data_IF_441330021895
#
_entry.id   IF_441330021895
#
_cell.length_a   1.000
_cell.length_b   1.000
_cell.length_c   1.000
_cell.angle_alpha   90.00
_cell.angle_beta   90.00
_cell.angle_gamma   90.00
#
_symmetry.space_group_name_H-M   'P 1'
#
loop_
_entity.id
_entity.type
_entity.pdbx_description
1 polymer ?
#
# COMPACT_ATOMS: atom_id res chain seq x y z
N UNK A 1 -4.47 -24.08 -15.75
CA UNK A 1 -4.48 -22.57 -15.98
C UNK A 1 -5.32 -21.48 -15.69
N UNK A 2 -6.11 -21.52 -14.74
CA UNK A 2 -7.17 -20.55 -14.48
C UNK A 2 -7.35 -20.71 -13.24
N UNK A 3 -6.33 -19.87 -12.62
CA UNK A 3 -7.10 -18.50 -10.96
C UNK A 3 -5.71 -17.78 -10.78
N UNK A 4 -4.72 -17.46 -11.80
CA UNK A 4 -4.18 -16.15 -11.50
C UNK A 4 -4.97 -14.95 -11.06
N UNK A 5 -5.81 -15.04 -10.73
CA UNK A 5 -6.84 -13.81 -9.93
C UNK A 5 -7.68 -14.46 -8.94
N UNK A 6 -7.82 -13.58 -7.89
CA UNK A 6 -8.86 -13.77 -6.50
C UNK A 6 -9.97 -13.35 -6.96
N UNK A 7 -10.91 -13.92 -6.57
CA UNK A 7 -12.62 -14.24 -7.25
C UNK A 7 -12.60 -12.75 -6.56
N UNK A 8 -14.17 -11.48 -6.42
CA UNK A 8 -14.44 -10.91 -5.99
C UNK A 8 -14.11 -11.36 -4.70
N UNK A 9 -14.85 -11.97 -3.69
CA UNK A 9 -14.93 -12.23 -2.44
C UNK A 9 -13.68 -12.70 -1.43
N UNK A 10 -13.01 -13.53 -2.78
CA UNK A 10 -11.60 -13.35 -2.18
C UNK A 10 -10.64 -12.23 -1.79
N UNK A 11 -10.83 -11.24 -2.50
CA UNK A 11 -10.20 -10.03 -3.09
C UNK A 11 -10.88 -8.88 -2.03
N UNK A 12 -12.21 -9.38 -1.73
CA UNK A 12 -12.14 -8.47 -0.35
C UNK A 12 -12.24 -9.12 0.80
N UNK A 13 -12.35 -9.92 0.69
CA UNK A 13 -12.05 -10.74 1.93
C UNK A 13 -9.85 -10.38 2.69
N UNK A 14 -9.48 -10.61 1.01
CA UNK A 14 -7.95 -10.05 1.30
C UNK A 14 -7.85 -8.78 1.62
N UNK A 15 -8.32 -7.66 0.76
CA UNK A 15 -8.73 -6.18 1.33
C UNK A 15 -8.20 -6.08 2.51
N UNK A 16 -9.42 -6.83 3.90
CA UNK A 16 -9.19 -6.70 5.27
C UNK A 16 -8.65 -7.52 5.73
N UNK A 17 -7.52 -7.89 5.33
CA UNK A 17 -6.64 -9.17 6.14
C UNK A 17 -6.51 -10.65 6.29
N UNK A 18 -7.30 -11.39 5.42
CA UNK A 18 -7.33 -12.44 4.74
C UNK A 18 -6.15 -13.01 4.10
N UNK A 19 -5.25 -14.21 4.25
CA UNK A 19 -4.66 -14.39 3.61
C UNK A 19 -4.88 -15.24 2.08
N UNK A 20 -4.70 -14.73 1.05
CA UNK A 20 -5.06 -15.76 -0.14
C UNK A 20 -3.78 -17.28 -0.54
N UNK A 21 -4.84 -18.02 -1.09
CA UNK A 21 -3.59 -19.09 -1.02
C UNK A 21 -2.51 -19.18 -2.05
N UNK A 22 -1.26 -19.74 -1.68
CA UNK A 22 0.15 -20.00 -2.17
C UNK A 22 0.17 -19.65 -3.87
N UNK A 23 -1.04 -20.37 -4.57
CA UNK A 23 -0.92 -20.25 -5.90
C UNK A 23 -1.11 -18.47 -6.50
N UNK A 24 -1.37 -17.96 -5.57
CA UNK A 24 -1.98 -16.31 -6.44
C UNK A 24 -0.39 -15.79 -5.29
N UNK A 25 0.24 -15.67 -5.35
CA UNK A 25 1.66 -15.14 -4.62
C UNK A 25 2.21 -14.08 -5.88
N UNK A 26 1.93 -14.27 -7.46
CA UNK A 26 2.67 -13.67 -8.07
C UNK A 26 1.70 -12.71 -8.00
N UNK A 27 0.28 -12.85 -8.07
CA UNK A 27 -0.86 -11.75 -8.34
C UNK A 27 -0.89 -10.95 -7.04
N UNK A 28 -0.50 -11.74 -5.42
CA UNK A 28 -0.01 -10.26 -4.77
C UNK A 28 0.91 -9.95 -4.50
N UNK A 29 1.82 -10.48 -5.25
CA UNK A 29 3.46 -9.51 -5.52
C UNK A 29 3.38 -8.01 -6.19
N UNK A 30 2.48 -8.40 -7.42
CA UNK A 30 2.26 -7.19 -8.61
C UNK A 30 0.70 -6.35 -7.41
N UNK A 31 0.05 -6.76 -6.77
CA UNK A 31 -1.15 -6.23 -6.13
C UNK A 31 -0.21 -5.13 -5.04
N UNK A 32 0.72 -5.72 -4.57
CA UNK A 32 1.68 -5.09 -3.07
C UNK A 32 2.65 -4.30 -4.02
N UNK A 33 3.30 -4.59 -4.81
CA UNK A 33 4.81 -3.79 -5.22
C UNK A 33 4.28 -3.44 -6.23
N UNK A 34 3.52 -3.53 -7.33
CA UNK A 34 3.32 -3.27 -8.85
C UNK A 34 2.80 -1.75 -8.32
N UNK A 35 2.81 -1.39 -9.87
CA UNK A 35 2.31 0.22 -10.13
C UNK A 35 0.62 0.36 -9.51
N UNK A 36 0.65 1.47 -9.09
CA UNK A 36 -0.74 2.46 -8.52
C UNK A 36 -0.85 1.16 -6.99
N UNK A 37 -0.04 0.82 -6.81
CA UNK A 37 -0.22 -0.33 -5.19
C UNK A 37 -1.02 0.67 -4.12
N UNK A 38 -0.21 1.73 -4.24
CA UNK A 38 -0.61 3.18 -3.44
C UNK A 38 -2.05 3.38 -3.08
N UNK A 39 -2.71 3.50 -4.87
CA UNK A 39 -3.92 4.19 -5.41
C UNK A 39 -5.08 2.69 -4.96
N UNK A 40 -4.32 1.55 -4.99
CA UNK A 40 -5.25 0.25 -5.04
C UNK A 40 -5.30 0.42 -3.12
N UNK A 41 -4.60 0.35 -2.51
CA UNK A 41 -4.64 0.44 -0.89
C UNK A 41 -5.56 1.90 -0.39
N UNK A 42 -5.17 2.88 -0.59
CA UNK A 42 -5.86 4.10 -0.65
C UNK A 42 -7.52 3.33 -1.03
N UNK A 43 -8.19 3.26 -2.09
CA UNK A 43 -9.48 3.32 -2.04
C UNK A 43 -10.13 1.36 -1.59
N UNK A 44 -9.18 1.29 -1.42
CA UNK A 44 -9.61 -0.03 -0.23
C UNK A 44 -9.77 0.05 1.15
N UNK A 45 -9.21 1.30 1.59
CA UNK A 45 -8.86 1.27 3.12
C UNK A 45 -10.03 3.07 3.45
N UNK A 46 -9.98 3.47 2.22
CA UNK A 46 -11.33 4.61 2.29
C UNK A 46 -12.71 4.21 1.85
N UNK A 47 -13.02 3.00 1.78
CA UNK A 47 -14.18 2.42 1.67
C UNK A 47 -15.34 2.02 3.36
N UNK A 48 -14.00 1.71 4.85
CA UNK A 48 -14.94 1.13 5.98
C UNK A 48 -15.54 2.48 6.26
N UNK A 49 -14.49 3.35 6.56
CA UNK A 49 -15.06 4.79 7.49
C UNK A 49 -15.79 5.60 6.34
N UNK A 50 -16.05 5.16 5.40
CA UNK A 50 -17.45 6.12 4.23
C UNK A 50 -18.08 5.77 4.53
N UNK A 51 -18.55 3.82 4.60
CA UNK A 51 -19.53 3.10 5.41
C UNK A 51 -20.03 3.62 6.31
N UNK A 52 -18.59 3.77 7.51
CA UNK A 52 -19.43 3.80 8.88
C UNK A 52 -20.19 5.40 9.26
N UNK A 53 -19.27 6.46 7.99
CA UNK A 53 -19.59 7.42 8.19
C UNK A 53 -20.79 8.00 7.43
N UNK A 54 -21.62 7.10 6.46
CA UNK A 54 -21.95 7.56 5.45
C UNK A 54 -24.21 7.56 6.16
N UNK A 55 -23.98 6.62 7.30
CA UNK A 55 -25.50 6.91 7.88
C UNK A 55 -25.51 8.00 8.35
N UNK A 56 -24.66 9.07 9.02
CA UNK A 56 -25.20 10.12 9.56
C UNK A 56 -25.55 11.26 8.61
N UNK A 57 -25.76 11.29 7.12
CA UNK A 57 -26.05 11.92 6.02
C UNK A 57 -27.25 11.69 5.34
N UNK A 58 -28.06 10.62 6.22
CA UNK A 58 -29.01 10.94 6.28
C UNK A 58 -30.25 11.21 7.34
N UNK A 59 -29.46 12.02 8.71
CA UNK A 59 -30.03 12.95 9.78
C UNK A 59 -30.43 14.44 8.76
N UNK A 60 -31.31 14.71 9.34
CA UNK A 60 -32.06 16.34 8.61
C UNK A 60 -30.98 17.39 9.58
N UNK A 61 -29.97 17.39 8.42
CA UNK A 61 -28.91 18.60 9.21
C UNK A 61 -28.55 19.30 7.69
N UNK A 62 -28.16 20.76 8.33
CA UNK A 62 -27.47 21.64 7.25
C UNK A 62 -26.06 20.83 6.48
N UNK A 63 -25.78 21.31 5.49
CA UNK A 63 -24.24 20.48 4.38
C UNK A 63 -23.42 20.84 5.19
N UNK A 64 -23.06 22.31 6.00
CA UNK A 64 -22.14 22.38 6.80
C UNK A 64 -21.82 21.44 8.36
N UNK A 65 -23.15 21.06 8.88
CA UNK A 65 -22.97 20.24 9.66
C UNK A 65 -22.25 18.91 9.43
N UNK A 66 -22.80 18.44 8.27
CA UNK A 66 -22.26 17.31 7.83
C UNK A 66 -20.88 17.34 7.52
N UNK A 67 -20.41 18.06 7.18
CA UNK A 67 -18.90 18.00 6.85
C UNK A 67 -17.82 18.31 8.23
N UNK A 68 -18.55 18.70 9.18
CA UNK A 68 -18.16 18.96 10.61
C UNK A 68 -17.77 18.61 11.00
N UNK A 69 -18.87 17.03 11.21
CA UNK A 69 -18.90 15.67 11.52
C UNK A 69 -18.40 14.97 10.86
N UNK A 70 -18.27 14.59 9.95
CA UNK A 70 -17.69 13.34 9.01
C UNK A 70 -16.49 13.81 8.52
N UNK A 71 -16.14 14.67 7.95
CA UNK A 71 -14.57 15.36 6.95
C UNK A 71 -13.59 14.98 7.97
N UNK A 72 -13.17 15.57 9.33
CA UNK A 72 -12.29 15.64 9.90
C UNK A 72 -11.83 13.78 10.41
N UNK A 73 -12.64 13.13 10.19
CA UNK A 73 -12.43 11.71 10.72
C UNK A 73 -12.25 11.27 9.41
N UNK A 74 -12.77 11.49 8.43
CA UNK A 74 -12.59 10.24 7.25
C UNK A 74 -10.97 11.54 6.62
N UNK A 75 -11.01 12.36 6.64
CA UNK A 75 -9.45 13.06 6.16
C UNK A 75 -8.32 12.43 6.78
N UNK A 76 -8.84 12.19 8.10
CA UNK A 76 -7.99 11.74 9.43
C UNK A 76 -7.45 10.25 8.81
N UNK A 77 -8.45 9.61 8.85
CA UNK A 77 -8.30 7.94 8.70
C UNK A 77 -7.56 7.98 7.12
N UNK A 78 -7.57 8.48 6.35
CA UNK A 78 -7.22 8.56 4.98
C UNK A 78 -5.84 9.05 4.84
N UNK A 79 -4.96 9.66 5.95
CA UNK A 79 -4.04 10.51 6.04
C UNK A 79 -3.12 9.06 7.12
N UNK A 80 -3.84 8.59 7.73
CA UNK A 80 -3.12 7.87 9.04
C UNK A 80 -2.87 6.40 7.83
N UNK A 81 -3.83 5.85 6.93
CA UNK A 81 -3.91 5.51 5.97
C UNK A 81 -2.39 4.86 4.74
N UNK A 82 -2.43 6.68 4.47
CA UNK A 82 -1.33 7.18 3.94
C UNK A 82 0.04 6.61 4.44
N UNK A 83 0.12 7.00 6.02
CA UNK A 83 1.34 6.79 6.52
C UNK A 83 2.00 5.88 6.92
N UNK A 84 1.01 4.54 7.32
CA UNK A 84 0.82 3.53 7.40
C UNK A 84 1.21 2.01 6.13
N UNK A 85 0.99 3.15 5.00
CA UNK A 85 0.63 2.33 3.91
C UNK A 85 2.11 1.25 3.63
N UNK A 86 3.25 1.79 3.88
CA UNK A 86 4.55 1.38 3.53
C UNK A 86 4.48 0.10 4.36
N UNK A 87 4.60 0.41 5.73
CA UNK A 87 4.27 -1.19 6.83
C UNK A 87 3.59 -1.79 6.56
N UNK A 88 2.22 -1.11 6.22
CA UNK A 88 1.09 -2.52 6.06
C UNK A 88 1.66 -2.87 4.84
N UNK A 89 1.74 -2.55 3.86
CA UNK A 89 2.56 -3.40 2.17
C UNK A 89 3.35 -4.60 2.48
N UNK A 90 4.81 -4.13 3.58
CA UNK A 90 6.16 -4.59 4.03
C UNK A 90 5.45 -6.23 5.24
N UNK A 91 4.20 -5.86 5.71
CA UNK A 91 3.90 -6.95 6.96
C UNK A 91 3.40 -8.09 5.71
N UNK A 92 2.31 -7.52 4.55
CA UNK A 92 1.43 -8.35 3.75
C UNK A 92 2.12 -9.29 3.33
N UNK A 93 3.60 -8.92 2.28
CA UNK A 93 4.51 -9.44 1.42
C UNK A 93 5.04 -10.41 2.60
N UNK A 94 4.92 -9.98 3.66
CA UNK A 94 5.61 -11.51 5.11
C UNK A 94 4.66 -12.01 4.98
N UNK A 95 3.36 -11.73 5.42
CA UNK A 95 2.40 -12.88 5.45
C UNK A 95 2.63 -14.13 4.39
N UNK A 96 2.36 -13.53 3.27
CA UNK A 96 2.50 -14.57 1.98
C UNK A 96 4.07 -14.96 1.73
N UNK A 97 5.01 -14.50 2.78
CA UNK A 97 6.41 -15.66 2.93
C UNK A 97 6.88 -14.72 1.66
N UNK A 98 6.97 -13.46 0.85
CA UNK A 98 7.65 -12.56 -0.16
C UNK A 98 8.09 -11.95 0.24
N UNK A 99 9.04 -11.11 -0.09
CA UNK A 99 10.29 -10.60 0.27
C UNK A 99 9.84 -9.25 0.61
N UNK A 100 9.86 -8.46 1.79
CA UNK A 100 9.04 -7.20 2.17
C UNK A 100 9.79 -5.66 1.15
N UNK A 101 11.07 -6.46 0.72
CA UNK A 101 11.61 -5.17 0.38
C UNK A 101 11.28 -4.96 -1.48
N UNK A 102 10.23 -5.91 -1.72
CA UNK A 102 9.83 -5.57 -3.09
C UNK A 102 8.73 -4.47 -3.16
N UNK A 103 8.12 -3.66 -2.16
CA UNK A 103 7.82 -2.46 -1.89
C UNK A 103 8.66 -1.19 -3.01
N UNK A 104 10.16 -1.77 -2.52
CA UNK A 104 10.90 -0.78 -3.00
C UNK A 104 11.46 -0.47 -4.50
N UNK A 105 11.01 -2.04 -5.09
CA UNK A 105 11.36 -2.29 -6.56
C UNK A 105 11.12 -1.18 -7.62
N UNK A 106 9.96 -0.42 -7.90
CA UNK A 106 9.53 0.65 -8.55
C UNK A 106 10.14 1.77 -8.17
N UNK A 107 10.28 2.07 -7.08
CA UNK A 107 11.06 3.06 -6.73
C UNK A 107 12.62 2.80 -7.04
N UNK A 108 13.12 1.93 -7.04
CA UNK A 108 14.66 1.63 -7.15
C UNK A 108 14.80 1.54 -9.03
N UNK A 109 13.91 0.98 -9.25
CA UNK A 109 13.81 1.47 -10.77
C UNK A 109 14.05 2.29 -11.25
N UNK A 110 12.84 3.32 -10.88
CA UNK A 110 12.67 4.82 -11.38
C UNK A 110 13.95 5.13 -11.13
N UNK A 111 14.65 4.84 -9.46
CA UNK A 111 16.24 6.33 -8.84
C UNK A 111 17.17 5.29 -9.49
N UNK A 112 17.17 4.35 -10.45
CA UNK A 112 18.50 3.61 -11.14
C UNK A 112 19.10 4.61 -11.81
N UNK A 113 18.83 5.63 -12.47
CA UNK A 113 19.67 6.67 -13.29
C UNK A 113 20.41 7.04 -12.22
N UNK A 114 19.63 8.05 -11.19
CA UNK A 114 20.57 8.87 -10.28
C UNK A 114 21.44 7.88 -9.42
N UNK A 115 21.67 6.22 -9.47
CA UNK A 115 22.36 5.83 -8.60
C UNK A 115 23.44 5.50 -9.71
N UNK A 116 23.28 5.37 -11.00
CA UNK A 116 23.90 5.01 -12.09
C UNK A 116 25.32 6.19 -12.25
N UNK A 117 24.42 7.43 -12.37
CA UNK A 117 25.10 8.70 -12.55
C UNK A 117 25.40 9.03 -11.33
N UNK A 118 25.46 8.55 -10.04
CA UNK A 118 26.28 8.93 -8.92
C UNK A 118 27.36 7.92 -8.57
N UNK A 119 27.70 6.69 -9.44
CA UNK A 119 28.62 5.84 -9.27
C UNK A 119 29.49 6.01 -10.30
N UNK A 120 29.07 6.66 -11.54
CA UNK A 120 29.70 7.12 -12.48
C UNK A 120 30.77 8.44 -12.01
N UNK A 121 29.65 9.47 -11.26
CA UNK A 121 31.14 10.61 -10.43
C UNK A 121 32.02 10.14 -9.52
N UNK A 122 31.19 9.20 -8.45
CA UNK A 122 31.74 8.60 -7.11
C UNK A 122 32.55 7.68 -6.97
N UNK A 123 32.48 7.05 -8.12
CA UNK A 123 32.87 5.18 -7.63
C UNK A 123 31.87 4.30 -7.00
N UNK A 124 31.89 3.30 -7.56
CA UNK A 124 30.27 2.56 -6.99
C UNK A 124 30.79 1.97 -5.37
N UNK A 125 29.40 1.86 -4.88
CA UNK A 125 29.07 2.01 -3.28
C UNK A 125 29.78 0.77 -2.74
N UNK A 126 30.44 0.87 -1.75
CA UNK A 126 31.15 -0.14 -1.43
C UNK A 126 30.09 -1.33 -0.87
N UNK A 127 30.57 -2.72 -0.84
CA UNK A 127 29.30 -3.85 -0.24
C UNK A 127 29.47 -3.79 1.23
N UNK A 128 29.95 -3.24 1.64
CA UNK A 128 30.20 -3.07 3.58
C UNK A 128 28.40 -1.97 3.43
N UNK A 129 28.29 -1.46 2.44
CA UNK A 129 27.13 -0.12 3.13
C UNK A 129 25.72 -1.56 2.52
N UNK A 130 25.47 -2.36 1.83
CA UNK A 130 24.48 -2.90 1.75
C UNK A 130 23.55 -3.27 2.44
N UNK A 131 23.50 -3.22 4.05
CA UNK A 131 22.62 -3.48 5.25
C UNK A 131 21.94 -1.74 5.09
N UNK A 132 22.60 -0.54 4.50
CA UNK A 132 21.96 0.48 4.54
C UNK A 132 20.98 0.55 3.37
N UNK A 133 21.25 -0.01 2.48
CA UNK A 133 19.98 -0.13 1.24
C UNK A 133 19.19 -0.28 1.86
N UNK A 134 18.64 -0.81 3.07
CA UNK A 134 17.31 -1.08 3.62
C UNK A 134 17.00 0.70 4.98
N UNK A 135 17.28 1.28 4.53
CA UNK A 135 17.02 2.32 5.50
C UNK A 135 16.26 3.31 5.71
N UNK A 136 15.14 3.02 4.86
CA UNK A 136 13.98 3.41 5.33
C UNK A 136 12.57 2.70 6.21
N UNK A 137 12.86 2.99 7.57
CA UNK A 137 11.70 2.32 8.08
C UNK A 137 10.02 2.92 7.91
N UNK A 138 10.33 4.33 7.57
CA UNK A 138 8.99 4.37 7.08
C UNK A 138 8.76 4.66 5.47
#
# INVERSE_FOLDING_TARGET
>A
MAADRPNIWQNIAYSYGRRLPDSMREWVANDLAGEGAIRRHMIRIGIPPLLILAPFWLLPASLYVHLEMTAPIYIWSLLIAMALNKVWRRHRLAQHGLDPNLVDVIKRQKQAHIHEDYARRYGPRPESAEWQANSSPF
#
